data_IF_446596631530
#
_entry.id   IF_446596631530
#
_cell.length_a   1.000
_cell.length_b   1.000
_cell.length_c   1.000
_cell.angle_alpha   90.00
_cell.angle_beta   90.00
_cell.angle_gamma   90.00
#
_symmetry.space_group_name_H-M   'P 1'
#
loop_
_entity.id
_entity.type
_entity.pdbx_description
1 polymer ?
#
# COMPACT_ATOMS: atom_id res chain seq x y z
N UNK A 1 8.45 0.88 -25.71
CA UNK A 1 9.31 1.14 -26.86
C UNK A 1 8.15 2.24 -28.16
N UNK A 2 7.27 1.31 -28.75
CA UNK A 2 6.01 1.88 -29.26
C UNK A 2 5.84 3.14 -29.07
N UNK A 3 5.68 3.64 -27.93
CA UNK A 3 4.58 4.53 -26.97
C UNK A 3 5.84 5.71 -26.74
N UNK A 4 7.17 5.39 -26.62
CA UNK A 4 8.18 6.35 -26.31
C UNK A 4 8.14 7.15 -27.71
N UNK A 5 8.50 6.70 -29.14
CA UNK A 5 8.72 6.84 -30.29
C UNK A 5 7.49 7.68 -30.18
N UNK A 6 6.28 7.57 -29.74
CA UNK A 6 5.15 8.23 -30.41
C UNK A 6 5.07 9.86 -29.24
N UNK A 7 5.92 10.00 -28.18
CA UNK A 7 6.57 11.20 -27.38
C UNK A 7 7.12 11.89 -28.62
N UNK A 8 8.39 11.37 -28.98
CA UNK A 8 9.27 11.78 -29.84
C UNK A 8 8.55 12.68 -31.13
N UNK A 9 7.87 11.31 -31.68
CA UNK A 9 7.30 11.96 -32.94
C UNK A 9 6.10 13.26 -32.55
N UNK A 10 5.68 13.12 -31.74
CA UNK A 10 4.54 14.70 -31.16
C UNK A 10 5.67 15.80 -30.77
N UNK A 11 6.57 15.73 -30.23
CA UNK A 11 7.84 16.97 -30.00
C UNK A 11 8.01 17.19 -28.95
N UNK A 12 7.37 15.88 -27.56
CA UNK A 12 6.89 16.36 -26.24
C UNK A 12 8.75 16.21 -25.64
N UNK A 13 9.30 15.31 -26.14
CA UNK A 13 10.59 14.75 -25.62
C UNK A 13 11.76 14.23 -26.54
N UNK A 14 12.68 14.99 -27.23
CA UNK A 14 13.94 14.26 -27.69
C UNK A 14 14.46 13.31 -26.85
N UNK A 15 14.98 12.23 -27.86
CA UNK A 15 15.56 11.29 -27.56
C UNK A 15 16.66 11.27 -26.50
N UNK A 16 17.29 12.62 -26.38
CA UNK A 16 18.76 12.66 -25.23
C UNK A 16 17.57 13.10 -24.23
N UNK A 17 16.38 13.94 -23.96
CA UNK A 17 15.91 14.25 -22.74
C UNK A 17 14.62 13.35 -22.08
N UNK A 18 14.83 11.38 -23.01
CA UNK A 18 13.63 10.82 -22.80
C UNK A 18 14.77 9.95 -21.49
N UNK A 19 14.96 10.53 -20.52
CA UNK A 19 15.89 9.68 -19.29
C UNK A 19 14.87 8.99 -18.34
N UNK A 20 14.81 8.04 -18.03
CA UNK A 20 14.18 6.95 -17.35
C UNK A 20 14.73 5.58 -16.59
N UNK A 21 13.66 5.39 -15.57
CA UNK A 21 14.32 4.07 -15.02
C UNK A 21 15.11 3.31 -16.20
N UNK A 22 15.67 1.82 -15.23
CA UNK A 22 15.93 0.69 -16.06
C UNK A 22 15.14 0.12 -16.91
N UNK A 23 13.38 -0.13 -16.40
CA UNK A 23 12.39 -0.77 -16.95
C UNK A 23 11.84 0.74 -18.44
N UNK A 24 12.30 1.84 -17.88
CA UNK A 24 11.41 2.41 -19.23
C UNK A 24 10.54 3.53 -18.41
N UNK A 25 10.60 3.84 -16.92
CA UNK A 25 9.74 4.85 -16.26
C UNK A 25 10.57 6.03 -16.50
N UNK A 26 9.43 7.14 -17.04
CA UNK A 26 10.07 8.43 -17.40
C UNK A 26 10.07 9.86 -16.50
N UNK A 27 10.79 10.48 -16.24
CA UNK A 27 10.39 11.76 -15.74
C UNK A 27 10.32 11.44 -13.93
N UNK A 28 9.98 12.60 -13.63
CA UNK A 28 9.35 13.14 -11.89
C UNK A 28 8.50 11.95 -11.53
N UNK A 29 7.42 11.86 -12.51
CA UNK A 29 6.12 10.77 -12.32
C UNK A 29 6.58 9.05 -12.72
N UNK A 30 7.12 9.25 -13.10
CA UNK A 30 7.61 7.74 -13.40
C UNK A 30 6.83 6.94 -14.26
N UNK A 31 6.25 7.65 -15.37
CA UNK A 31 5.51 6.88 -16.10
C UNK A 31 6.12 6.12 -17.09
N UNK A 32 5.52 4.77 -17.33
CA UNK A 32 5.89 4.18 -18.51
C UNK A 32 4.98 5.14 -19.90
N UNK A 33 5.66 4.76 -20.75
CA UNK A 33 5.50 5.49 -21.87
C UNK A 33 4.11 5.84 -22.56
N UNK A 34 3.47 4.54 -22.06
CA UNK A 34 1.67 4.30 -22.39
C UNK A 34 1.14 5.50 -21.44
N UNK A 35 1.83 5.38 -19.66
CA UNK A 35 0.56 6.45 -19.33
C UNK A 35 1.23 7.62 -19.51
N UNK A 36 2.63 7.96 -19.91
CA UNK A 36 2.50 9.29 -20.49
C UNK A 36 1.90 9.79 -21.38
N UNK A 37 1.47 9.26 -22.86
CA UNK A 37 0.78 9.39 -23.48
C UNK A 37 -0.77 8.97 -23.71
N UNK A 38 -1.36 8.77 -22.23
CA UNK A 38 -2.35 8.36 -21.87
C UNK A 38 -2.64 9.84 -21.04
N UNK A 39 -2.16 10.15 -20.31
CA UNK A 39 -2.15 11.20 -18.79
C UNK A 39 -1.24 12.03 -18.58
N UNK A 40 -0.30 12.49 -19.42
CA UNK A 40 0.12 13.33 -18.91
C UNK A 40 -0.67 14.78 -19.59
N UNK A 41 -0.40 15.86 -19.26
CA UNK A 41 -0.51 17.24 -19.27
C UNK A 41 -0.48 18.47 -19.53
N UNK A 42 -0.46 18.92 -20.63
CA UNK A 42 0.12 20.38 -20.81
C UNK A 42 -1.07 21.43 -19.89
N UNK A 43 -0.31 21.63 -18.92
CA UNK A 43 -1.08 22.44 -17.57
C UNK A 43 -0.57 23.98 -17.87
N UNK A 44 0.63 24.78 -18.24
CA UNK A 44 1.01 25.39 -18.27
C UNK A 44 0.53 26.24 -20.03
N UNK A 45 0.40 25.25 -21.23
CA UNK A 45 -0.11 25.75 -21.90
C UNK A 45 0.36 26.10 -23.06
N UNK A 46 2.21 25.81 -22.73
CA UNK A 46 3.19 25.60 -23.75
C UNK A 46 3.36 24.69 -24.89
N UNK A 47 2.42 23.98 -25.02
CA UNK A 47 2.19 23.05 -26.39
C UNK A 47 3.08 21.91 -26.03
N UNK A 48 3.63 21.72 -24.49
CA UNK A 48 4.70 20.26 -24.19
C UNK A 48 3.99 19.93 -22.98
N UNK A 49 4.06 18.78 -22.70
CA UNK A 49 3.64 17.77 -21.33
C UNK A 49 5.10 17.61 -20.85
N UNK A 50 5.82 17.98 -19.94
CA UNK A 50 7.37 18.71 -19.67
C UNK A 50 7.26 17.62 -18.50
N UNK A 51 7.50 16.47 -17.67
CA UNK A 51 7.52 15.36 -16.78
C UNK A 51 8.46 15.84 -16.18
N UNK A 52 9.62 16.55 -16.50
CA UNK A 52 10.90 16.81 -16.22
C UNK A 52 10.92 17.85 -15.41
N UNK A 53 10.68 19.25 -15.88
CA UNK A 53 11.00 20.78 -15.55
C UNK A 53 9.58 21.00 -15.13
N UNK A 54 8.41 20.99 -15.74
CA UNK A 54 7.20 21.58 -15.40
C UNK A 54 6.64 21.12 -14.13
N UNK A 55 6.92 21.75 -13.42
CA UNK A 55 5.60 21.63 -11.87
C UNK A 55 4.51 21.21 -12.15
N UNK A 56 4.13 22.54 -13.03
CA UNK A 56 2.94 22.38 -13.32
C UNK A 56 2.06 21.08 -14.59
N UNK A 57 2.87 20.70 -15.29
CA UNK A 57 2.80 19.39 -15.83
C UNK A 57 2.63 18.00 -15.08
N UNK A 58 3.69 18.21 -14.44
CA UNK A 58 3.95 17.18 -13.18
C UNK A 58 2.95 16.57 -12.64
N UNK A 59 2.40 17.67 -11.37
CA UNK A 59 1.46 18.28 -10.49
C UNK A 59 -0.30 17.59 -11.70
N UNK A 60 -0.09 18.18 -12.54
CA UNK A 60 -1.39 17.99 -12.97
C UNK A 60 -1.65 16.14 -13.67
N UNK A 61 -0.33 16.12 -14.45
CA UNK A 61 -0.37 14.74 -14.76
C UNK A 61 -0.76 13.45 -14.10
N UNK A 62 -0.33 13.76 -12.79
CA UNK A 62 0.08 12.79 -11.42
C UNK A 62 -1.34 13.04 -11.16
N UNK A 63 -1.85 14.07 -11.33
CA UNK A 63 -3.39 14.28 -10.65
C UNK A 63 -4.02 13.23 -11.59
N UNK A 64 -4.15 13.38 -12.90
CA UNK A 64 -4.99 12.94 -13.97
C UNK A 64 -5.07 11.56 -13.82
N UNK A 65 -3.93 11.22 -13.93
CA UNK A 65 -3.60 9.82 -13.56
C UNK A 65 -4.35 9.07 -11.99
N UNK A 66 -3.87 9.48 -10.73
CA UNK A 66 -4.45 9.33 -9.63
C UNK A 66 -6.16 9.31 -9.97
N UNK A 67 -6.79 10.51 -10.31
CA UNK A 67 -8.55 10.31 -10.95
C UNK A 67 -8.67 9.54 -11.47
N UNK A 68 -8.12 8.53 -12.65
CA UNK A 68 -8.21 7.89 -13.54
C UNK A 68 -8.14 6.39 -12.70
N UNK A 69 -7.31 6.42 -12.00
CA UNK A 69 -7.47 5.34 -11.08
C UNK A 69 -8.33 5.23 -10.17
N UNK A 70 -9.11 6.05 -9.80
CA UNK A 70 -10.32 6.21 -9.21
C UNK A 70 -10.65 7.02 -7.33
N UNK A 71 -9.80 7.59 -7.79
CA UNK A 71 -9.74 8.88 -6.71
C UNK A 71 -10.57 9.48 -6.26
N UNK A 72 -11.10 9.63 -5.48
CA UNK A 72 -12.67 10.36 -4.92
C UNK A 72 -12.04 11.48 -4.33
N UNK A 73 -12.19 12.45 -4.95
CA UNK A 73 -12.32 14.01 -4.10
C UNK A 73 -13.12 13.85 -2.92
N UNK A 74 -12.74 14.67 -1.21
CA UNK A 74 -12.81 14.41 -0.24
C UNK A 74 -13.08 12.91 0.36
N UNK A 75 -12.89 12.47 -0.02
CA UNK A 75 -12.50 10.96 0.84
C UNK A 75 -11.25 11.20 1.24
N UNK A 76 -11.26 10.63 2.63
CA UNK A 76 -9.90 10.14 3.57
C UNK A 76 -9.07 9.06 2.65
N UNK A 77 -8.23 8.63 2.84
CA UNK A 77 -7.22 7.15 2.20
C UNK A 77 -6.34 6.56 3.17
N UNK A 78 -6.25 7.26 4.69
CA UNK A 78 -5.77 6.89 5.62
C UNK A 78 -6.05 7.11 6.56
N UNK A 79 -6.39 6.82 8.06
CA UNK A 79 -6.78 7.87 9.61
C UNK A 79 -5.88 6.18 10.21
N UNK A 80 -4.77 6.92 11.28
CA UNK A 80 -4.28 6.14 12.37
C UNK A 80 -5.28 6.08 13.32
N UNK A 81 -5.06 4.73 13.83
CA UNK A 81 -6.29 4.32 15.21
C UNK A 81 -5.55 3.14 15.82
N UNK A 82 -6.33 3.66 17.30
CA UNK A 82 -6.16 2.90 18.46
C UNK A 82 -7.19 1.46 18.25
N UNK A 83 -6.54 0.39 17.99
CA UNK A 83 -7.48 -1.16 18.26
C UNK A 83 -7.02 -1.96 20.19
N UNK A 84 -8.17 -2.25 20.03
CA UNK A 84 -8.45 -2.77 21.40
C UNK A 84 -7.90 -4.42 21.37
N UNK A 85 -7.29 -5.03 22.06
CA UNK A 85 -6.47 -5.81 22.20
C UNK A 85 -7.22 -7.79 22.19
N UNK A 86 -8.70 -7.55 21.99
CA UNK A 86 -9.52 -8.32 21.82
C UNK A 86 -10.43 -8.36 20.70
N UNK A 87 -9.68 -7.64 19.73
CA UNK A 87 -10.36 -7.60 18.18
C UNK A 87 -10.51 -8.46 17.49
N UNK A 88 -11.38 -9.19 16.85
CA UNK A 88 -11.05 -10.24 15.68
C UNK A 88 -10.51 -10.18 15.06
N UNK A 89 -8.95 -10.69 15.10
CA UNK A 89 -7.63 -10.00 14.38
C UNK A 89 -7.85 -10.48 12.63
N UNK A 90 -9.21 -11.85 12.14
CA UNK A 90 -9.01 -12.33 11.44
C UNK A 90 -9.59 -11.18 10.46
N UNK A 91 -10.58 -9.87 10.80
CA UNK A 91 -11.13 -9.16 10.18
C UNK A 91 -9.91 -7.67 9.53
N UNK A 92 -8.81 -7.98 9.51
CA UNK A 92 -7.64 -6.92 9.94
C UNK A 92 -7.05 -7.07 8.67
N UNK A 93 -7.73 -7.40 7.52
CA UNK A 93 -7.29 -7.48 6.65
C UNK A 93 -7.76 -6.11 5.43
N UNK A 94 -7.07 -5.62 4.28
CA UNK A 94 -7.39 -4.27 2.93
C UNK A 94 -8.33 -5.32 2.61
N UNK A 95 -8.83 -6.12 2.05
CA UNK A 95 -9.60 -7.07 1.20
C UNK A 95 -10.91 -6.87 2.45
N UNK A 96 -11.05 -7.05 3.28
CA UNK A 96 -12.36 -6.84 4.47
C UNK A 96 -12.57 -5.44 4.56
N UNK A 97 -13.79 -5.04 4.20
CA UNK A 97 -14.12 -3.63 4.38
C UNK A 97 -15.58 -3.55 5.28
N UNK A 98 -15.20 -3.00 6.80
CA UNK A 98 -16.80 -2.97 6.77
C UNK A 98 -16.86 -0.96 7.13
N UNK A 99 -18.14 -0.86 7.78
CA UNK A 99 -18.78 0.39 7.94
C UNK A 99 -17.59 0.89 9.36
N UNK A 100 -17.10 1.96 9.05
CA UNK A 100 -16.43 2.85 9.89
C UNK A 100 -16.97 2.80 11.61
N UNK A 101 -18.46 2.97 11.69
CA UNK A 101 -19.20 2.22 12.80
C UNK A 101 -18.91 0.89 13.45
N UNK A 102 -19.28 -0.01 12.50
CA UNK A 102 -18.52 -1.11 12.76
C UNK A 102 -17.37 -1.26 14.04
N UNK A 103 -16.45 -0.77 13.01
CA UNK A 103 -14.83 -0.82 13.73
C UNK A 103 -15.30 -0.16 14.97
N UNK A 104 -15.57 0.95 15.03
CA UNK A 104 -16.38 2.00 16.11
C UNK A 104 -16.58 1.02 17.51
N UNK A 105 -17.84 0.75 17.00
CA UNK A 105 -18.69 -0.95 18.07
C UNK A 105 -17.63 -2.27 18.50
N UNK A 106 -16.64 -2.33 17.45
CA UNK A 106 -15.67 -3.02 18.34
C UNK A 106 -14.42 -2.46 19.46
N UNK A 107 -14.87 -1.03 19.05
CA UNK A 107 -13.88 -0.27 20.02
C UNK A 107 -12.32 -0.01 19.44
N UNK A 108 -12.66 0.05 17.95
CA UNK A 108 -11.36 1.03 17.64
C UNK A 108 -11.86 2.25 17.88
N UNK A 109 -10.55 2.97 18.36
CA UNK A 109 -11.06 4.61 18.74
C UNK A 109 -9.62 5.33 17.83
N UNK A 110 -10.03 6.86 17.57
CA UNK A 110 -8.63 7.80 17.42
C UNK A 110 -7.41 7.55 18.28
N UNK A 111 -6.58 7.82 17.85
CA UNK A 111 -4.71 7.61 18.77
C UNK A 111 -5.15 8.45 19.94
N UNK A 112 -5.73 9.59 20.16
CA UNK A 112 -6.09 10.41 21.56
C UNK A 112 -7.30 9.43 22.13
N UNK A 113 -7.78 8.22 22.07
CA UNK A 113 -8.79 7.55 22.36
C UNK A 113 -10.47 8.13 22.14
N UNK A 114 -10.40 9.42 21.95
CA UNK A 114 -11.80 9.56 21.45
C UNK A 114 -12.78 8.79 20.23
N UNK A 115 -13.74 8.73 20.18
CA UNK A 115 -14.63 7.77 19.25
C UNK A 115 -14.15 7.69 17.96
N UNK A 116 -14.38 6.94 17.01
CA UNK A 116 -14.54 7.01 15.69
C UNK A 116 -16.15 7.68 15.54
N UNK A 117 -16.28 8.30 14.54
CA UNK A 117 -18.09 8.70 13.88
C UNK A 117 -18.04 7.12 13.66
N UNK A 118 -19.66 7.43 14.00
CA UNK A 118 -19.99 5.99 13.43
C UNK A 118 -21.11 6.29 12.45
N UNK A 119 -20.48 6.43 11.30
CA UNK A 119 -20.97 6.22 10.04
C UNK A 119 -21.39 4.93 8.90
N UNK A 120 -21.34 4.77 7.89
CA UNK A 120 -21.28 4.00 7.22
C UNK A 120 -20.30 3.93 5.90
N UNK A 121 -18.83 4.73 6.17
CA UNK A 121 -17.94 4.90 5.69
C UNK A 121 -16.99 3.59 5.39
N UNK A 122 -16.77 3.06 4.20
CA UNK A 122 -16.35 1.78 4.12
C UNK A 122 -15.16 1.91 4.49
N UNK A 123 -14.22 1.44 5.54
CA UNK A 123 -12.90 0.98 5.81
C UNK A 123 -12.44 -0.12 6.12
N UNK A 124 -11.11 -0.67 5.74
CA UNK A 124 -10.50 -1.80 6.00
C UNK A 124 -8.74 -1.89 7.50
N UNK A 125 -9.21 -2.31 8.07
CA UNK A 125 -8.28 -2.21 9.41
C UNK A 125 -6.71 -3.26 8.46
N UNK A 126 -5.76 -1.42 8.37
CA UNK A 126 -4.63 -2.27 7.79
C UNK A 126 -3.36 -2.30 8.75
N UNK A 127 -2.66 -3.05 9.30
CA UNK A 127 -1.66 -3.56 9.99
C UNK A 127 -0.15 -3.83 9.65
N UNK A 128 0.62 -2.63 9.06
CA UNK A 128 1.84 -2.61 8.51
C UNK A 128 2.74 -3.46 8.87
N UNK A 129 2.58 -3.54 10.45
CA UNK A 129 3.88 -4.25 11.43
C UNK A 129 2.96 -5.36 11.92
N UNK A 130 1.85 -5.72 11.76
CA UNK A 130 0.83 -7.07 13.02
C UNK A 130 0.03 -6.43 14.00
N UNK A 131 -0.19 -6.76 14.96
CA UNK A 131 -0.92 -6.07 15.90
C UNK A 131 -0.14 -5.58 16.71
N UNK A 132 0.76 -5.34 17.00
CA UNK A 132 1.63 -4.51 18.06
C UNK A 132 1.90 -3.40 17.61
N UNK A 133 2.33 -3.23 15.97
CA UNK A 133 2.67 -1.87 15.63
C UNK A 133 1.66 -1.17 15.47
N UNK A 134 1.59 -0.22 14.52
CA UNK A 134 0.56 0.89 14.25
C UNK A 134 -0.81 0.51 13.20
N UNK A 135 -1.41 0.95 13.83
CA UNK A 135 -3.13 0.53 13.15
C UNK A 135 -3.61 1.35 12.09
N UNK A 136 -3.84 1.74 10.84
CA UNK A 136 -4.71 2.52 10.35
C UNK A 136 -6.02 2.11 9.38
N UNK A 137 -6.90 2.75 9.53
CA UNK A 137 -7.95 2.74 8.56
C UNK A 137 -8.08 2.62 7.70
N UNK A 138 -7.37 1.92 6.26
CA UNK A 138 -7.46 2.99 4.74
C UNK A 138 -8.43 2.32 4.53
N UNK A 139 -8.93 3.35 3.41
CA UNK A 139 -10.20 3.86 3.04
C UNK A 139 -10.43 3.72 1.55
N UNK A 140 -11.35 3.84 0.67
CA UNK A 140 -11.27 3.38 -0.74
C UNK A 140 -10.00 3.97 -1.63
N UNK A 141 -10.02 5.93 -0.94
CA UNK A 141 -8.56 6.06 -1.75
C UNK A 141 -7.07 5.64 -1.57
N UNK A 142 -7.67 4.69 -0.53
CA UNK A 142 -5.84 3.79 -0.30
C UNK A 142 -5.91 3.10 -1.37
N UNK A 143 -6.97 2.59 -1.92
CA UNK A 143 -6.80 1.51 -3.35
C UNK A 143 -5.87 2.07 -4.26
N UNK A 144 -6.27 3.32 -4.57
CA UNK A 144 -5.26 4.22 -5.51
C UNK A 144 -3.79 3.97 -5.51
N UNK A 145 -3.23 4.10 -4.44
CA UNK A 145 -1.81 3.55 -4.44
C UNK A 145 -1.31 2.40 -4.17
N UNK A 146 -2.01 1.37 -4.60
CA UNK A 146 -2.08 -0.06 -4.62
C UNK A 146 -2.29 0.17 -5.83
N UNK A 147 -3.05 0.43 -6.96
CA UNK A 147 -2.95 0.56 -8.17
C UNK A 147 -2.02 1.34 -8.94
N UNK A 148 -1.53 2.56 -8.15
CA UNK A 148 0.20 3.18 -8.82
C UNK A 148 1.08 2.02 -8.73
N UNK A 149 1.19 1.53 -7.58
CA UNK A 149 2.15 0.59 -7.13
C UNK A 149 2.26 -0.50 -6.48
N UNK A 150 2.20 -1.88 -6.67
CA UNK A 150 1.59 -3.19 -6.13
C UNK A 150 2.73 -3.49 -5.02
N UNK A 151 3.51 -2.67 -4.45
CA UNK A 151 3.79 -2.62 -3.28
C UNK A 151 3.36 -2.00 -2.37
N UNK A 152 3.10 -2.85 -1.51
CA UNK A 152 2.26 -2.38 0.39
C UNK A 152 2.85 -1.49 0.95
N UNK A 153 4.60 -1.43 1.31
CA UNK A 153 5.40 -0.83 1.67
C UNK A 153 5.21 0.65 1.00
N UNK A 154 5.27 0.91 -0.43
CA UNK A 154 5.50 1.90 -0.75
C UNK A 154 4.15 2.45 -0.94
N UNK A 155 3.09 2.06 -0.92
CA UNK A 155 1.90 2.17 -0.95
C UNK A 155 1.27 3.16 0.40
N UNK A 156 1.74 2.42 1.43
CA UNK A 156 1.84 2.60 2.90
C UNK A 156 2.95 4.14 2.81
N UNK A 157 3.92 4.15 2.69
CA UNK A 157 4.84 4.69 2.87
C UNK A 157 4.52 6.41 2.39
N UNK A 158 4.15 6.05 0.44
CA UNK A 158 3.07 7.52 0.07
C UNK A 158 1.96 8.30 0.66
N UNK A 159 1.17 7.05 0.67
CA UNK A 159 0.25 7.49 1.50
C UNK A 159 0.18 8.40 3.14
N UNK A 160 0.98 7.67 3.79
CA UNK A 160 1.53 8.29 4.90
C UNK A 160 2.51 9.47 4.60
N UNK A 161 3.10 9.53 3.64
CA UNK A 161 3.68 11.16 3.55
C UNK A 161 2.41 12.06 3.32
N UNK A 162 2.16 11.53 2.09
CA UNK A 162 0.72 12.87 2.12
C UNK A 162 0.26 13.18 3.08
N UNK A 163 -0.13 11.93 4.27
CA UNK A 163 -0.81 12.28 5.43
C UNK A 163 -0.39 13.56 6.02
N UNK A 164 1.47 13.27 6.48
CA UNK A 164 2.43 14.58 6.89
C UNK A 164 2.11 15.86 6.23
N UNK A 165 2.08 15.54 5.02
CA UNK A 165 1.95 16.86 4.16
C UNK A 165 0.46 17.60 4.58
N UNK A 166 -0.47 16.96 4.82
CA UNK A 166 -1.72 17.46 4.70
C UNK A 166 -2.03 17.29 6.76
N UNK A 167 -0.65 17.70 7.79
CA UNK A 167 -0.64 18.02 8.92
C UNK A 167 -1.18 16.74 9.81
N UNK A 168 -0.77 15.46 9.34
CA UNK A 168 -1.24 14.40 10.03
C UNK A 168 -0.21 14.63 11.45
N UNK A 169 -0.45 13.84 12.25
CA UNK A 169 0.95 13.81 13.26
C UNK A 169 1.81 12.48 12.61
N UNK A 170 3.15 12.19 13.39
CA UNK A 170 4.05 11.37 13.00
C UNK A 170 3.29 9.93 13.72
N UNK A 171 3.23 8.74 12.54
CA UNK A 171 2.56 7.70 13.34
C UNK A 171 3.39 7.06 14.46
N UNK A 172 2.66 6.53 15.21
CA UNK A 172 2.91 5.75 16.48
C UNK A 172 4.09 4.53 16.17
N UNK A 173 4.76 4.01 17.05
CA UNK A 173 5.72 2.63 16.58
C UNK A 173 5.31 1.92 17.07
N UNK A 174 4.04 2.31 17.71
CA UNK A 174 2.96 1.05 17.66
C UNK A 174 3.25 0.29 19.82
N UNK A 175 2.43 -0.52 20.21
CA UNK A 175 3.02 -0.82 21.68
C UNK A 175 3.73 -2.07 21.78
N UNK A 176 4.78 -2.03 21.59
CA UNK A 176 5.75 -2.91 21.12
C UNK A 176 6.94 -3.01 20.19
N UNK A 177 8.13 -3.66 20.63
CA UNK A 177 8.85 -3.76 19.60
C UNK A 177 8.26 -4.38 18.65
N UNK A 178 8.28 -4.76 17.07
CA UNK A 178 7.84 -5.38 16.06
C UNK A 178 9.26 -6.23 15.74
N UNK A 179 9.75 -7.36 16.00
CA UNK A 179 10.75 -7.72 15.33
C UNK A 179 10.32 -7.94 13.77
N UNK A 180 11.13 -7.54 12.90
CA UNK A 180 11.42 -8.15 11.91
C UNK A 180 12.22 -9.51 11.06
N UNK A 181 11.97 -10.25 9.92
CA UNK A 181 12.49 -11.16 9.82
C UNK A 181 13.50 -11.08 8.73
N UNK A 182 14.93 -11.61 9.32
CA UNK A 182 15.62 -11.27 8.00
C UNK A 182 14.85 -12.37 7.10
N UNK A 183 16.26 -11.46 5.83
CA UNK A 183 16.11 -12.00 4.60
C UNK A 183 15.71 -13.64 4.32
N UNK A 184 16.69 -14.16 4.83
CA UNK A 184 16.37 -15.93 4.88
C UNK A 184 15.64 -16.10 5.70
N UNK A 185 15.33 -15.79 6.94
CA UNK A 185 14.22 -16.45 7.24
C UNK A 185 12.69 -16.14 6.98
N UNK A 186 12.72 -14.93 5.95
CA UNK A 186 11.66 -14.67 5.09
C UNK A 186 10.82 -15.40 4.02
N UNK A 187 12.26 -15.93 3.57
CA UNK A 187 12.41 -17.07 2.53
C UNK A 187 12.02 -18.45 3.14
N UNK A 188 12.82 -18.31 4.15
CA UNK A 188 12.17 -20.37 4.70
C UNK A 188 10.43 -19.66 5.09
N UNK A 189 10.16 -18.98 5.60
CA UNK A 189 8.89 -18.93 6.05
C UNK A 189 8.04 -18.99 4.37
N UNK A 190 8.36 -18.71 3.30
CA UNK A 190 7.52 -18.50 2.58
C UNK A 190 7.73 -20.16 1.88
N UNK A 191 8.61 -20.79 2.13
CA UNK A 191 9.03 -22.15 1.22
C UNK A 191 7.95 -22.94 2.53
N UNK A 192 7.85 -22.78 3.86
CA UNK A 192 7.09 -23.32 4.54
C UNK A 192 5.43 -23.34 4.21
N UNK A 193 5.44 -22.28 3.71
CA UNK A 193 4.22 -21.61 3.44
C UNK A 193 3.73 -22.25 2.41
N UNK A 194 4.77 -22.34 1.14
CA UNK A 194 4.35 -23.12 0.18
C UNK A 194 4.22 -24.64 -0.31
N UNK A 195 5.24 -25.37 0.49
CA UNK A 195 4.85 -26.93 1.35
C UNK A 195 3.81 -26.97 1.38
N UNK A 196 3.28 -26.11 2.65
CA UNK A 196 2.26 -26.62 3.18
C UNK A 196 0.37 -26.06 2.55
N UNK A 197 0.83 -25.38 1.42
CA UNK A 197 0.07 -24.90 -0.11
C UNK A 197 -0.73 -23.59 0.28
N UNK A 198 -0.18 -22.94 1.47
CA UNK A 198 -0.75 -21.80 1.77
C UNK A 198 -0.46 -20.46 1.09
N UNK A 199 0.91 -21.01 0.23
CA UNK A 199 1.47 -19.87 -0.79
C UNK A 199 1.79 -20.69 -1.87
N UNK A 200 1.43 -19.77 -3.30
CA UNK A 200 2.24 -20.42 -4.71
C UNK A 200 3.08 -19.72 -5.18
N UNK A 201 4.29 -20.70 -6.17
CA UNK A 201 5.21 -19.29 -6.48
C UNK A 201 6.61 -19.89 -5.87
N UNK A 202 7.45 -19.42 -5.95
CA UNK A 202 8.76 -19.17 -5.12
C UNK A 202 9.34 -18.35 -3.89
N UNK A 203 9.80 -18.70 -3.26
CA UNK A 203 10.20 -17.82 -2.04
C UNK A 203 11.94 -16.78 -2.21
N UNK A 204 10.76 -15.54 -2.48
CA UNK A 204 11.68 -14.32 -2.98
C UNK A 204 11.92 -13.31 -1.87
N UNK A 205 11.98 -13.77 -0.84
CA UNK A 205 11.73 -13.51 1.02
C UNK A 205 10.90 -12.23 0.71
N UNK A 206 10.34 -11.73 -0.29
CA UNK A 206 9.70 -10.64 -0.44
C UNK A 206 8.23 -10.56 0.67
N UNK A 207 7.99 -10.42 1.67
CA UNK A 207 6.26 -10.45 2.20
C UNK A 207 5.48 -9.04 1.79
N UNK A 208 5.11 -9.58 0.36
CA UNK A 208 4.01 -9.06 -0.64
C UNK A 208 2.44 -9.43 -0.45
N UNK A 209 1.65 -8.69 -0.72
CA UNK A 209 0.19 -9.23 -0.58
C UNK A 209 -0.09 -10.79 -0.41
N UNK A 210 0.50 -11.90 -1.33
CA UNK A 210 0.45 -12.95 -1.53
C UNK A 210 0.53 -13.60 -0.28
N UNK A 211 2.26 -13.10 0.50
CA UNK A 211 2.66 -13.61 1.20
C UNK A 211 1.85 -13.20 2.82
N UNK A 212 1.36 -12.06 2.97
CA UNK A 212 0.65 -11.76 3.97
C UNK A 212 -1.00 -12.85 4.01
N UNK A 213 -1.20 -12.94 3.00
CA UNK A 213 -2.37 -13.53 2.62
C UNK A 213 -2.51 -14.49 3.56
N UNK A 214 -1.19 -15.56 2.73
CA UNK A 214 -0.34 -16.98 3.39
C UNK A 214 -0.82 -17.19 4.57
N UNK A 215 0.29 -16.25 5.59
CA UNK A 215 0.37 -15.73 6.49
C UNK A 215 -0.65 -16.08 7.15
N UNK A 216 -2.03 -15.21 6.71
CA UNK A 216 -3.02 -15.19 7.60
C UNK A 216 -3.74 -16.22 8.30
N UNK A 217 -3.98 -17.42 6.40
CA UNK A 217 -4.29 -18.50 6.73
C UNK A 217 -3.31 -19.29 7.27
N UNK A 218 -2.27 -18.97 7.48
CA UNK A 218 -1.75 -20.22 8.45
C UNK A 218 -1.95 -19.94 9.91
N UNK A 219 -2.01 -18.46 10.28
CA UNK A 219 -2.60 -18.37 11.72
C UNK A 219 -3.18 -18.12 12.02
N UNK A 220 -4.41 -18.16 11.43
CA UNK A 220 -5.83 -19.10 11.65
C UNK A 220 -5.58 -20.42 11.43
N UNK A 221 -5.05 -21.54 10.97
CA UNK A 221 -4.84 -22.67 11.08
C UNK A 221 -4.30 -23.14 12.46
N UNK A 222 -3.43 -22.45 12.87
CA UNK A 222 -2.68 -22.91 14.15
C UNK A 222 -3.12 -22.04 14.88
N UNK A 223 -4.59 -21.37 15.15
CA UNK A 223 -5.00 -20.61 16.33
C UNK A 223 -4.39 -19.46 16.94
N UNK A 224 -3.28 -18.33 16.68
CA UNK A 224 -2.84 -17.59 16.19
C UNK A 224 -3.58 -16.42 15.55
N UNK A 225 -3.13 -15.06 16.39
CA UNK A 225 -3.95 -13.87 15.68
C UNK A 225 -3.44 -13.82 14.18
N UNK A 226 -4.68 -13.57 13.81
CA UNK A 226 -4.81 -13.44 12.17
C UNK A 226 -4.50 -11.91 11.54
N UNK A 227 -3.32 -11.74 12.26
CA UNK A 227 -2.80 -10.44 12.00
C UNK A 227 -1.88 -9.73 10.62
N UNK A 228 -1.93 -10.96 10.11
CA UNK A 228 -1.34 -11.08 8.60
C UNK A 228 0.01 -10.73 8.54
N UNK A 229 0.48 -10.61 9.90
CA UNK A 229 2.09 -10.63 9.70
C UNK A 229 3.03 -11.31 10.13
N UNK A 230 4.28 -11.90 9.37
CA UNK A 230 4.98 -12.92 9.89
C UNK A 230 6.18 -12.78 10.55
N UNK A 231 6.00 -13.86 11.87
CA UNK A 231 7.11 -13.76 12.85
C UNK A 231 7.75 -15.09 13.01
N UNK A 232 8.88 -15.13 14.01
CA UNK A 232 9.57 -15.93 14.14
C UNK A 232 8.86 -17.05 14.71
N UNK A 233 7.73 -16.61 15.85
CA UNK A 233 6.77 -17.68 16.47
C UNK A 233 6.20 -18.93 15.39
N UNK A 234 5.46 -17.75 13.92
CA UNK A 234 4.73 -18.46 12.87
C UNK A 234 5.65 -19.61 12.46
N UNK A 235 7.39 -19.18 12.01
CA UNK A 235 7.76 -20.09 11.26
C UNK A 235 8.00 -21.27 12.14
N UNK A 236 8.28 -21.09 13.05
CA UNK A 236 8.30 -22.49 14.11
C UNK A 236 7.24 -23.26 14.28
N UNK A 237 5.70 -22.82 14.21
CA UNK A 237 4.83 -23.59 14.04
C UNK A 237 4.82 -24.08 12.79
N UNK A 238 5.12 -23.45 11.86
CA UNK A 238 5.21 -24.24 9.87
C UNK A 238 5.93 -25.18 10.28
N UNK A 239 7.14 -25.17 11.04
CA UNK A 239 8.56 -26.17 10.75
C UNK A 239 7.83 -27.42 11.63
N UNK A 240 7.29 -26.85 12.96
CA UNK A 240 6.69 -28.32 13.89
C UNK A 240 5.31 -28.83 13.66
N UNK A 241 4.63 -28.47 12.80
CA UNK A 241 3.62 -28.72 11.83
C UNK A 241 4.34 -30.18 10.69
N UNK A 242 5.53 -30.57 11.13
CA UNK A 242 5.88 -31.69 10.37
C UNK A 242 4.60 -33.05 11.02
#
# INVERSE_FOLDING_TARGET
>A
LKEALRIIDRGDLTAADMIGSWAGELGQTQFLPAHYNKHAVDFDGDGRRDLFRSAPDIIASTSNFIVSLGWKRGLPWIEEVRVPANLAWQEADLAIKHPRGKWAQWGVTRPDGKPLPKDALPASLLLPMGRHGPALLAYENFDVYLKWNQSLSYAITAAHLAARIDGAPVLSRGKALVPVLTFEAAKELQRELIRLGYLQGEADGKLGAATRAAVKKAQLKFGMPADSYPTAELLQRLKAGR
#
